data_IF_909264090514
#
_entry.id   IF_909264090514
#
_cell.length_a   1.000
_cell.length_b   1.000
_cell.length_c   1.000
_cell.angle_alpha   90.00
_cell.angle_beta   90.00
_cell.angle_gamma   90.00
#
_symmetry.space_group_name_H-M   'P 1'
#
loop_
_entity.id
_entity.type
_entity.pdbx_description
1 polymer ?
#
# COMPACT_ATOMS: atom_id res chain seq x y z
N UNK A 1 -74.88 41.94 29.89
CA UNK A 1 -73.03 41.66 30.74
C UNK A 1 -72.88 40.12 30.91
N UNK A 2 -72.15 39.99 30.04
CA UNK A 2 -71.76 38.75 29.89
C UNK A 2 -70.10 38.16 30.62
N UNK A 3 -69.81 37.88 31.51
CA UNK A 3 -68.65 37.82 31.68
C UNK A 3 -68.00 36.47 31.32
N UNK A 4 -66.65 36.07 30.76
CA UNK A 4 -66.19 35.01 29.68
C UNK A 4 -65.00 35.08 30.84
N UNK A 5 -65.07 34.18 31.24
CA UNK A 5 -64.14 33.00 32.09
C UNK A 5 -63.30 32.16 31.25
N UNK A 6 -61.61 32.89 31.39
CA UNK A 6 -60.70 31.97 30.42
C UNK A 6 -59.80 31.35 30.76
N UNK A 7 -60.29 29.57 31.22
CA UNK A 7 -59.77 29.18 31.68
C UNK A 7 -57.95 28.65 30.91
N UNK A 8 -56.76 28.96 31.59
CA UNK A 8 -55.89 28.73 31.41
C UNK A 8 -54.91 27.00 31.33
N UNK A 9 -55.17 26.35 30.59
CA UNK A 9 -54.71 25.41 30.45
C UNK A 9 -53.00 25.57 30.56
N UNK A 10 -52.52 24.82 31.86
CA UNK A 10 -50.75 24.60 31.45
C UNK A 10 -50.68 23.64 31.47
N UNK A 11 -50.13 23.46 30.06
CA UNK A 11 -49.54 22.06 29.66
C UNK A 11 -48.04 21.92 30.09
N UNK A 12 -48.05 21.54 30.93
CA UNK A 12 -46.53 20.41 31.78
C UNK A 12 -45.92 19.84 30.64
N UNK A 13 -45.22 20.48 29.86
CA UNK A 13 -43.94 19.58 29.29
C UNK A 13 -42.95 18.82 30.08
N UNK A 14 -43.41 17.18 30.33
CA UNK A 14 -42.69 16.63 30.89
C UNK A 14 -41.17 16.40 29.58
N UNK A 15 -39.85 16.84 29.90
CA UNK A 15 -39.08 16.94 29.53
C UNK A 15 -38.43 15.55 29.76
N UNK A 16 -38.27 14.34 29.15
CA UNK A 16 -38.39 13.30 29.73
C UNK A 16 -36.84 13.26 28.86
N UNK A 17 -35.27 13.50 30.14
CA UNK A 17 -34.35 13.72 29.24
C UNK A 17 -34.43 11.84 29.13
N UNK A 18 -33.77 11.40 28.27
CA UNK A 18 -33.03 10.36 28.18
C UNK A 18 -31.85 10.10 28.43
N UNK A 19 -31.58 10.14 29.28
CA UNK A 19 -30.44 9.91 29.78
C UNK A 19 -29.67 8.71 28.86
N UNK A 20 -28.72 8.87 27.97
CA UNK A 20 -28.27 8.06 27.01
C UNK A 20 -27.25 6.98 27.88
N UNK A 21 -27.98 5.90 28.44
CA UNK A 21 -26.82 4.55 29.53
C UNK A 21 -25.71 4.34 28.22
N UNK A 22 -24.39 5.26 28.55
CA UNK A 22 -23.03 5.04 27.76
C UNK A 22 -23.16 3.72 28.69
N UNK A 23 -23.07 2.51 27.25
CA UNK A 23 -22.79 1.11 28.33
C UNK A 23 -21.06 1.25 28.66
N UNK A 24 -20.47 1.23 29.57
CA UNK A 24 -19.25 1.33 30.21
C UNK A 24 -18.36 0.10 29.57
N UNK A 25 -18.75 -0.88 29.17
CA UNK A 25 -18.34 -1.79 28.46
C UNK A 25 -17.97 -1.14 27.19
N UNK A 26 -18.53 -0.35 26.51
CA UNK A 26 -18.42 0.11 25.32
C UNK A 26 -17.44 1.13 25.20
N UNK A 27 -17.51 1.68 26.22
CA UNK A 27 -16.47 2.92 26.16
C UNK A 27 -15.17 2.33 26.87
N UNK A 28 -14.95 1.30 27.24
CA UNK A 28 -13.48 0.83 27.47
C UNK A 28 -12.70 -0.21 26.55
N UNK A 29 -14.09 -0.83 25.49
CA UNK A 29 -13.46 -0.75 24.22
C UNK A 29 -13.38 0.00 23.42
N UNK A 30 -13.49 1.08 23.12
CA UNK A 30 -13.31 2.33 22.55
C UNK A 30 -12.07 3.00 23.13
N UNK A 31 -11.27 3.00 24.22
CA UNK A 31 -10.42 3.35 24.57
C UNK A 31 -9.05 2.34 24.51
N UNK A 32 -9.72 0.99 24.70
CA UNK A 32 -8.48 -0.14 24.35
C UNK A 32 -7.90 0.50 22.87
N UNK A 33 -8.99 0.79 21.59
CA UNK A 33 -9.07 0.75 20.56
C UNK A 33 -8.14 2.02 20.41
N UNK A 34 -8.42 3.35 20.67
CA UNK A 34 -7.80 4.29 20.44
C UNK A 34 -6.19 4.17 21.34
N UNK A 35 -6.10 3.35 22.39
CA UNK A 35 -4.64 3.21 22.68
C UNK A 35 -3.84 2.22 21.42
N UNK A 36 -4.32 1.15 21.34
CA UNK A 36 -3.43 0.33 20.55
C UNK A 36 -3.26 1.42 19.21
N UNK A 37 -4.12 2.08 18.83
CA UNK A 37 -3.69 2.87 17.31
C UNK A 37 -3.08 3.95 17.72
N UNK A 38 -3.21 4.24 18.83
CA UNK A 38 -1.93 5.71 19.57
C UNK A 38 -0.36 5.07 19.68
N UNK A 39 -0.55 3.76 19.90
CA UNK A 39 1.09 2.89 20.22
C UNK A 39 0.94 2.60 18.59
N UNK A 40 0.39 2.52 17.78
CA UNK A 40 0.82 1.98 16.20
C UNK A 40 1.95 3.34 15.57
N UNK A 41 3.15 2.53 14.98
CA UNK A 41 3.83 3.44 14.12
C UNK A 41 2.98 3.83 12.90
N UNK A 42 2.65 4.87 12.28
CA UNK A 42 2.11 4.61 10.80
C UNK A 42 2.90 4.29 9.70
N UNK A 43 1.77 3.73 8.78
CA UNK A 43 2.48 2.72 8.29
C UNK A 43 2.11 3.57 6.37
N UNK A 44 3.59 3.34 5.48
CA UNK A 44 4.01 3.90 3.94
C UNK A 44 4.03 3.11 3.23
N UNK A 45 2.42 2.49 2.36
CA UNK A 45 2.71 1.45 1.76
C UNK A 45 2.82 2.14 -0.15
N UNK A 46 3.73 1.42 -0.86
CA UNK A 46 3.26 1.67 -1.90
C UNK A 46 3.25 0.43 -2.53
N UNK A 47 2.67 0.64 -3.81
CA UNK A 47 1.97 -0.69 -4.66
C UNK A 47 2.83 -0.04 -6.18
N UNK A 48 3.52 -0.52 -6.93
CA UNK A 48 4.38 -0.94 -8.00
C UNK A 48 3.71 -2.11 -8.91
N UNK A 49 3.51 -1.17 -10.05
CA UNK A 49 2.66 -2.32 -11.33
C UNK A 49 3.07 -2.09 -12.70
N UNK A 50 3.59 -3.49 -12.96
CA UNK A 50 4.31 -3.61 -14.12
C UNK A 50 3.44 -3.76 -15.15
N UNK A 51 3.25 -3.10 -16.62
CA UNK A 51 2.91 -3.03 -17.31
C UNK A 51 3.44 -3.62 -18.85
N UNK A 52 4.46 -4.80 -18.43
CA UNK A 52 4.93 -5.80 -19.19
C UNK A 52 3.88 -6.72 -20.34
N UNK A 53 2.72 -6.41 -19.56
CA UNK A 53 1.56 -7.68 -20.01
C UNK A 53 1.79 -9.25 -19.48
N UNK A 54 2.75 -9.32 -18.73
CA UNK A 54 3.24 -10.68 -18.17
C UNK A 54 2.14 -10.91 -17.47
N UNK A 55 1.70 -9.76 -16.79
CA UNK A 55 0.13 -9.80 -15.76
C UNK A 55 -0.94 -9.91 -16.68
N UNK A 56 -1.49 -11.05 -16.77
CA UNK A 56 -2.65 -11.45 -17.15
C UNK A 56 -4.09 -11.41 -16.62
N UNK A 57 -5.07 -11.27 -17.25
CA UNK A 57 -6.50 -10.99 -16.37
C UNK A 57 -6.99 -12.05 -15.27
N UNK A 58 -6.72 -13.31 -15.05
CA UNK A 58 -6.74 -14.07 -13.78
C UNK A 58 -6.02 -13.90 -12.66
N UNK A 59 -4.89 -12.96 -12.64
CA UNK A 59 -4.08 -12.45 -11.71
C UNK A 59 -4.41 -10.79 -11.31
N UNK A 60 -4.79 -10.21 -12.35
CA UNK A 60 -5.27 -8.59 -11.86
C UNK A 60 -6.27 -8.94 -11.03
N UNK A 61 -7.90 -10.20 -11.07
CA UNK A 61 -8.93 -10.34 -10.47
C UNK A 61 -8.76 -10.68 -9.08
N UNK A 62 -7.22 -11.23 -9.00
CA UNK A 62 -7.10 -11.72 -7.34
C UNK A 62 -5.85 -10.53 -6.96
N UNK A 63 -5.29 -9.76 -7.91
CA UNK A 63 -4.47 -8.45 -7.36
C UNK A 63 -5.66 -7.95 -6.80
N UNK A 64 -6.65 -7.61 -6.98
CA UNK A 64 -7.60 -6.50 -6.51
C UNK A 64 -8.17 -7.07 -5.32
N UNK A 65 -8.53 -8.31 -5.23
CA UNK A 65 -8.74 -8.79 -4.03
C UNK A 65 -7.69 -8.82 -2.73
N UNK A 66 -6.46 -8.46 -2.95
CA UNK A 66 -5.46 -8.58 -2.64
C UNK A 66 -5.31 -6.83 -1.80
N UNK A 67 -5.11 -6.18 -2.99
CA UNK A 67 -5.52 -5.03 -2.92
C UNK A 67 -6.09 -3.89 -1.87
N UNK A 68 -7.63 -4.86 -2.36
CA UNK A 68 -8.67 -4.14 -1.38
C UNK A 68 -8.32 -4.66 -0.11
N UNK A 69 -8.36 -6.22 0.32
CA UNK A 69 -7.96 -6.16 1.58
C UNK A 69 -6.61 -5.97 2.16
N UNK A 70 -5.57 -5.54 1.99
CA UNK A 70 -4.41 -4.30 2.35
C UNK A 70 -5.09 -2.98 2.32
N UNK A 71 -5.93 -2.13 1.67
CA UNK A 71 -6.41 -0.99 2.10
C UNK A 71 -7.01 -0.74 2.91
N UNK A 72 -8.09 -1.80 2.97
CA UNK A 72 -8.92 -1.73 4.43
C UNK A 72 -8.41 -2.26 5.75
N UNK A 73 -7.43 -2.57 5.69
CA UNK A 73 -6.57 -2.66 7.20
C UNK A 73 -5.66 -1.29 7.41
N UNK A 74 -5.62 -0.49 6.52
CA UNK A 74 -4.55 0.79 7.01
C UNK A 74 -5.46 1.37 7.74
N UNK A 75 -4.88 1.96 9.13
CA UNK A 75 -5.81 3.14 9.80
C UNK A 75 -5.17 4.87 9.76
N UNK A 76 -5.61 5.17 10.44
CA UNK A 76 -5.63 6.89 10.26
C UNK A 76 -4.31 6.93 10.07
N UNK A 77 -4.21 8.56 8.79
CA UNK A 77 -2.58 8.92 9.43
C UNK A 77 -1.76 7.69 8.63
N UNK A 78 -1.64 6.27 7.97
CA UNK A 78 -1.52 5.92 6.98
C UNK A 78 -0.83 6.41 5.42
N UNK A 79 -0.23 6.09 4.62
CA UNK A 79 -0.26 6.41 3.69
C UNK A 79 0.02 5.43 2.44
N UNK A 80 -0.66 5.55 1.35
CA UNK A 80 -0.94 4.96 0.01
C UNK A 80 -0.41 5.35 -0.77
N UNK A 81 0.69 5.06 -1.35
CA UNK A 81 1.27 5.48 -3.12
C UNK A 81 1.20 4.42 -4.18
N UNK A 82 0.81 4.60 -5.38
CA UNK A 82 0.54 3.51 -6.51
C UNK A 82 1.62 4.39 -7.71
N UNK A 83 2.52 2.99 -8.01
CA UNK A 83 3.19 3.69 -9.16
C UNK A 83 3.51 2.71 -10.22
N UNK A 84 3.71 2.99 -11.73
CA UNK A 84 3.83 2.03 -12.60
C UNK A 84 4.95 1.85 -12.79
N UNK A 85 5.68 0.76 -13.11
CA UNK A 85 6.70 0.63 -13.90
C UNK A 85 7.13 1.08 -14.69
N UNK A 86 8.62 1.75 -14.98
CA UNK A 86 8.56 2.28 -16.02
C UNK A 86 9.20 1.30 -17.09
N UNK A 87 8.80 1.66 -18.44
CA UNK A 87 9.87 1.19 -19.93
C UNK A 87 11.28 1.77 -20.13
N UNK A 88 11.35 3.04 -19.81
CA UNK A 88 12.47 3.85 -20.22
C UNK A 88 12.45 5.27 -19.09
N UNK A 89 13.38 4.76 -18.31
CA UNK A 89 13.38 5.90 -17.38
C UNK A 89 13.79 7.12 -17.02
N UNK A 90 14.52 7.12 -17.89
CA UNK A 90 15.16 8.63 -18.63
C UNK A 90 14.35 9.38 -19.72
N UNK A 91 13.10 8.77 -19.92
CA UNK A 91 12.01 9.83 -20.61
C UNK A 91 10.77 9.48 -20.35
N UNK A 92 10.48 9.14 -19.79
CA UNK A 92 9.32 8.70 -18.58
C UNK A 92 8.69 8.97 -17.22
N UNK A 93 7.87 9.78 -17.16
CA UNK A 93 7.60 10.35 -16.07
C UNK A 93 6.63 9.55 -15.46
N UNK A 94 6.58 8.37 -14.51
CA UNK A 94 5.80 7.33 -14.02
C UNK A 94 4.66 7.85 -13.22
N UNK A 95 3.31 7.28 -13.85
CA UNK A 95 2.02 7.58 -13.55
C UNK A 95 1.78 7.44 -12.03
N UNK A 96 1.84 8.26 -11.11
CA UNK A 96 2.10 8.30 -9.92
C UNK A 96 0.73 8.62 -8.88
N UNK A 97 0.00 8.16 -7.84
CA UNK A 97 -1.21 8.40 -7.27
C UNK A 97 -0.66 8.24 -5.61
N UNK A 98 -0.13 9.10 -4.91
CA UNK A 98 0.00 9.47 -3.36
C UNK A 98 -1.25 9.96 -2.40
N UNK A 99 -1.76 9.15 -1.43
CA UNK A 99 -2.73 10.00 -0.34
C UNK A 99 -2.35 9.23 0.93
N UNK A 100 -2.73 10.19 1.85
CA UNK A 100 -3.17 9.41 3.25
C UNK A 100 -4.30 9.17 3.50
N UNK A 101 -4.49 8.15 4.43
CA UNK A 101 -5.83 7.83 5.20
C UNK A 101 -6.29 9.38 5.96
N UNK A 102 -7.89 9.59 6.09
CA UNK A 102 -7.87 10.69 6.92
C UNK A 102 -7.21 10.25 8.29
N UNK A 103 -6.81 11.32 8.73
CA UNK A 103 -6.10 11.69 10.02
C UNK A 103 -7.60 11.96 10.90
N UNK A 104 -7.45 11.33 12.23
CA UNK A 104 -9.18 11.42 13.12
C UNK A 104 -9.02 13.28 13.37
N UNK A 105 -9.87 13.35 13.59
CA UNK A 105 -10.65 15.36 14.23
C UNK A 105 -9.96 15.35 15.42
N UNK A 106 -10.47 14.08 16.46
CA UNK A 106 -9.59 14.25 17.99
C UNK A 106 -9.14 12.91 18.17
N UNK A 107 -7.83 13.35 18.71
CA UNK A 107 -7.01 11.52 19.44
C UNK A 107 -7.46 10.84 20.49
N UNK A 108 -8.17 12.00 20.95
CA UNK A 108 -8.75 11.23 22.40
C UNK A 108 -10.30 10.37 22.24
N UNK A 109 -11.01 10.35 21.16
CA UNK A 109 -12.46 10.26 20.92
C UNK A 109 -12.05 9.16 19.20
N UNK A 110 -13.21 8.36 19.27
CA UNK A 110 -13.76 7.78 17.53
C UNK A 110 -15.02 8.61 17.55
N UNK A 111 -14.97 9.07 16.56
CA UNK A 111 -16.28 9.82 16.28
C UNK A 111 -17.05 9.16 14.64
N UNK A 112 -17.90 9.47 14.64
CA UNK A 112 -18.58 8.69 13.31
C UNK A 112 -18.78 9.56 12.06
N UNK A 113 -18.03 10.73 12.08
CA UNK A 113 -17.03 11.12 11.21
C UNK A 113 -15.76 10.66 10.42
N UNK A 114 -14.95 10.22 11.74
CA UNK A 114 -13.82 9.40 11.72
C UNK A 114 -13.99 8.23 10.50
N UNK A 115 -14.73 7.39 10.96
CA UNK A 115 -15.15 6.48 10.79
C UNK A 115 -15.71 6.30 8.99
N UNK A 116 -16.87 7.13 9.01
CA UNK A 116 -17.12 7.63 7.69
C UNK A 116 -15.99 7.93 6.32
N UNK A 117 -15.20 9.14 7.22
CA UNK A 117 -14.29 9.17 6.31
C UNK A 117 -13.38 8.36 5.56
N UNK A 118 -12.90 7.55 6.54
CA UNK A 118 -12.23 6.78 6.83
C UNK A 118 -12.63 5.27 5.76
N UNK A 119 -14.11 5.37 6.05
CA UNK A 119 -14.34 4.40 4.53
C UNK A 119 -14.61 4.86 2.95
N UNK A 120 -14.73 6.17 3.28
CA UNK A 120 -14.99 6.59 2.11
C UNK A 120 -13.18 6.52 0.93
N UNK A 121 -12.42 7.10 1.60
CA UNK A 121 -11.28 7.10 1.56
C UNK A 121 -11.21 5.13 0.72
N UNK A 122 -11.17 4.42 2.16
CA UNK A 122 -10.89 3.10 1.23
C UNK A 122 -11.70 3.03 0.09
N UNK A 123 -12.97 3.02 -0.33
CA UNK A 123 -13.31 2.94 -1.46
C UNK A 123 -12.56 3.77 -2.38
N UNK A 124 -12.70 4.99 -2.88
CA UNK A 124 -11.69 5.94 -3.34
C UNK A 124 -10.35 5.33 -3.26
N UNK A 125 -9.68 5.02 -2.87
CA UNK A 125 -8.59 4.72 -3.07
C UNK A 125 -8.51 2.98 -3.66
N UNK A 126 -9.39 1.97 -3.35
CA UNK A 126 -9.84 0.66 -4.00
C UNK A 126 -9.64 1.14 -5.63
N UNK A 127 -11.02 1.66 -5.88
CA UNK A 127 -11.60 2.08 -6.92
C UNK A 127 -10.30 2.56 -7.56
N UNK A 128 -9.51 3.07 -7.58
CA UNK A 128 -8.33 3.71 -7.91
C UNK A 128 -7.59 3.14 -8.20
N UNK A 129 -6.51 2.50 -7.54
CA UNK A 129 -5.58 1.18 -7.62
C UNK A 129 -6.37 0.08 -8.75
N UNK A 130 -7.70 -0.32 -8.39
CA UNK A 130 -8.18 -1.77 -9.46
C UNK A 130 -7.94 -0.62 -10.99
N UNK A 131 -8.52 0.76 -11.20
CA UNK A 131 -8.30 1.03 -12.25
C UNK A 131 -6.70 1.68 -12.81
N UNK A 132 -6.17 1.57 -12.17
CA UNK A 132 -4.44 1.64 -11.95
C UNK A 132 -4.13 0.54 -12.52
N UNK A 133 -4.45 -0.63 -12.09
CA UNK A 133 -4.49 -2.08 -12.06
C UNK A 133 -4.29 -2.67 -13.88
N UNK A 134 -5.80 -2.21 -13.96
CA UNK A 134 -6.68 -2.64 -15.41
C UNK A 134 -5.58 -1.74 -16.37
N UNK A 135 -5.57 -0.64 -16.14
CA UNK A 135 -4.81 0.43 -17.16
C UNK A 135 -3.11 -0.07 -17.40
N UNK A 136 -2.65 -0.64 -16.30
CA UNK A 136 -1.30 -1.26 -16.24
C UNK A 136 -1.73 -2.61 -17.40
N UNK A 137 -2.50 -3.30 -17.12
CA UNK A 137 -2.68 -4.60 -18.51
C UNK A 137 -2.97 -4.42 -19.78
N UNK A 138 -3.38 -2.92 -20.19
CA UNK A 138 -4.19 -2.86 -21.47
C UNK A 138 -2.91 -2.54 -22.53
N UNK A 139 -1.62 -1.95 -21.84
CA UNK A 139 -0.66 -1.65 -23.19
C UNK A 139 0.26 -2.55 -22.79
N UNK A 140 0.59 -3.33 -24.12
CA UNK A 140 1.65 -3.67 -24.40
C UNK A 140 2.61 -2.97 -24.17
N UNK A 141 3.86 -2.77 -23.12
CA UNK A 141 4.72 -2.04 -23.71
C UNK A 141 6.02 -2.90 -23.66
N UNK A 142 6.99 -2.80 -24.43
CA UNK A 142 8.19 -3.53 -24.61
C UNK A 142 9.40 -2.81 -23.65
N UNK A 143 9.20 -3.68 -22.68
CA UNK A 143 10.78 -3.45 -21.35
C UNK A 143 9.92 -3.27 -20.75
N UNK A 144 10.87 -3.84 -19.14
CA UNK A 144 10.80 -3.26 -17.54
C UNK A 144 11.60 -2.71 -17.01
N UNK A 145 11.98 -1.22 -16.22
CA UNK A 145 12.90 -1.01 -15.69
C UNK A 145 12.87 -0.58 -13.86
N UNK A 146 12.60 -1.95 -13.59
CA UNK A 146 12.07 -1.77 -12.45
C UNK A 146 13.31 -1.33 -11.53
N UNK A 147 15.04 -1.40 -11.94
CA UNK A 147 16.15 -0.66 -11.25
C UNK A 147 15.46 0.43 -10.60
N UNK A 148 15.34 1.41 -12.22
CA UNK A 148 15.28 3.02 -11.98
C UNK A 148 13.68 3.28 -11.15
N UNK A 149 12.89 2.33 -11.04
CA UNK A 149 11.32 2.71 -10.52
C UNK A 149 12.03 2.85 -8.82
N UNK A 150 13.20 1.47 -8.16
CA UNK A 150 13.45 1.79 -7.17
C UNK A 150 14.29 2.89 -6.77
N UNK A 151 14.35 3.75 -6.87
CA UNK A 151 15.18 4.99 -6.80
C UNK A 151 13.93 6.19 -6.25
N UNK A 152 13.16 6.19 -7.99
CA UNK A 152 11.96 6.45 -7.44
C UNK A 152 10.57 6.61 -5.95
N UNK A 153 10.66 5.37 -5.85
CA UNK A 153 9.91 4.79 -4.55
C UNK A 153 11.24 4.99 -3.26
N UNK A 154 12.24 5.06 -3.73
CA UNK A 154 13.14 5.51 -2.51
C UNK A 154 12.91 7.09 -2.03
N UNK A 155 12.64 8.05 -3.13
CA UNK A 155 12.39 9.34 -2.92
C UNK A 155 11.16 9.16 -2.87
N UNK A 156 10.10 8.74 -2.85
CA UNK A 156 8.63 8.21 -2.24
C UNK A 156 8.78 7.98 -0.55
N UNK A 157 9.53 7.26 -0.14
CA UNK A 157 9.83 6.55 1.25
C UNK A 157 10.52 7.93 1.70
N UNK A 158 11.28 8.87 1.54
CA UNK A 158 11.61 9.65 2.24
C UNK A 158 10.88 10.50 2.99
N UNK A 159 10.06 10.70 2.18
CA UNK A 159 9.17 11.57 2.22
C UNK A 159 8.39 11.39 3.77
N UNK A 160 8.38 10.45 3.94
CA UNK A 160 7.77 9.97 5.60
C UNK A 160 8.78 8.75 6.37
N UNK A 161 9.77 9.86 6.96
CA UNK A 161 11.14 8.30 7.34
C UNK A 161 10.80 7.46 8.59
N UNK A 162 9.55 8.20 9.36
CA UNK A 162 9.44 7.70 10.80
C UNK A 162 8.21 6.79 10.71
N UNK A 163 7.59 5.97 9.44
CA UNK A 163 7.45 5.07 9.00
C UNK A 163 7.83 4.24 8.80
N UNK A 164 6.77 3.11 8.95
CA UNK A 164 6.82 1.42 8.73
C UNK A 164 6.26 1.70 7.07
N UNK A 165 7.30 1.04 6.25
CA UNK A 165 7.82 1.23 4.73
C UNK A 165 7.38 -0.11 4.14
N UNK A 166 6.33 -0.33 3.55
CA UNK A 166 6.02 -2.01 2.87
C UNK A 166 5.86 -1.46 1.16
N UNK A 167 6.72 -1.96 0.10
CA UNK A 167 6.55 -2.33 -0.96
C UNK A 167 5.89 -3.98 -1.70
N UNK A 168 4.90 -3.10 -2.20
CA UNK A 168 3.95 -4.23 -3.06
C UNK A 168 4.79 -4.36 -4.36
N UNK A 169 4.98 -5.20 -5.43
CA UNK A 169 5.53 -5.07 -6.35
C UNK A 169 4.66 -6.36 -7.42
N UNK A 170 3.77 -5.65 -8.60
CA UNK A 170 3.15 -6.64 -9.04
C UNK A 170 3.18 -6.86 -10.46
N UNK A 171 4.79 -7.92 -10.75
CA UNK A 171 5.58 -8.29 -11.48
C UNK A 171 6.16 -9.40 -11.91
N UNK A 172 6.25 -9.94 -12.87
CA UNK A 172 7.17 -10.99 -12.69
C UNK A 172 8.92 -10.86 -12.24
N UNK A 173 9.13 -10.09 -12.32
CA UNK A 173 10.48 -9.49 -11.44
C UNK A 173 11.53 -9.81 -12.88
N UNK A 174 11.17 -9.26 -14.38
CA UNK A 174 12.11 -9.88 -15.25
C UNK A 174 12.42 -7.98 -15.71
N UNK A 175 14.10 -7.74 -15.37
CA UNK A 175 14.58 -6.32 -15.88
C UNK A 175 14.88 -6.38 -17.12
N UNK A 176 13.86 -5.85 -18.28
CA UNK A 176 14.23 -5.51 -19.39
C UNK A 176 14.08 -4.22 -19.86
N UNK A 177 15.93 -3.80 -20.23
CA UNK A 177 16.59 -2.71 -20.57
C UNK A 177 17.29 -3.15 -21.54
N UNK A 178 17.69 -1.92 -22.22
CA UNK A 178 19.71 -2.04 -23.30
C UNK A 178 20.47 -2.66 -22.62
N UNK A 179 20.54 -2.22 -21.51
CA UNK A 179 21.87 -2.63 -20.44
C UNK A 179 21.67 -4.11 -19.69
N UNK A 180 20.09 -4.45 -19.72
CA UNK A 180 20.28 -5.78 -18.43
C UNK A 180 18.50 -6.45 -19.05
N UNK A 181 18.85 -7.58 -19.67
CA UNK A 181 17.69 -8.41 -20.04
C UNK A 181 17.73 -9.90 -19.58
N UNK A 182 16.52 -9.75 -18.46
CA UNK A 182 15.98 -11.27 -17.24
C UNK A 182 16.05 -12.07 -18.34
N UNK A 183 15.30 -11.99 -19.25
CA UNK A 183 14.69 -13.23 -19.63
C UNK A 183 15.86 -13.74 -20.99
N UNK A 184 16.54 -13.20 -21.32
CA UNK A 184 17.82 -13.60 -22.08
C UNK A 184 18.83 -14.02 -21.30
N UNK A 185 19.08 -15.97 -20.70
CA UNK A 185 20.20 -16.15 -19.55
C UNK A 185 21.40 -15.72 -19.90
N UNK A 186 21.65 -15.29 -21.39
CA UNK A 186 23.20 -14.78 -21.52
C UNK A 186 23.35 -13.15 -21.30
N UNK A 187 21.96 -12.72 -20.95
CA UNK A 187 22.10 -11.12 -21.02
C UNK A 187 21.68 -10.83 -18.99
N UNK A 188 21.38 -12.26 -18.48
CA UNK A 188 21.29 -12.14 -17.38
C UNK A 188 22.37 -11.26 -16.70
N UNK A 189 22.29 -10.32 -15.48
CA UNK A 189 23.59 -9.45 -14.68
C UNK A 189 24.20 -10.79 -13.99
N UNK A 190 25.60 -10.26 -14.26
CA UNK A 190 26.48 -11.31 -13.37
C UNK A 190 26.79 -11.13 -11.93
N UNK A 191 26.63 -11.96 -11.37
CA UNK A 191 27.13 -12.10 -9.68
C UNK A 191 28.01 -11.12 -8.80
N UNK A 192 28.74 -10.63 -10.34
CA UNK A 192 29.38 -9.13 -9.23
C UNK A 192 28.64 -8.34 -9.63
N UNK A 193 27.84 -8.07 -10.33
CA UNK A 193 26.51 -6.60 -11.10
C UNK A 193 26.29 -5.90 -9.62
N UNK A 194 25.65 -6.31 -8.54
CA UNK A 194 25.34 -5.89 -7.20
C UNK A 194 26.34 -5.49 -6.15
N UNK A 195 27.53 -5.78 -5.75
CA UNK A 195 28.96 -5.81 -5.51
C UNK A 195 29.33 -4.42 -6.27
N UNK A 196 29.33 -4.67 -7.63
CA UNK A 196 29.92 -3.26 -8.51
C UNK A 196 29.24 -1.53 -8.59
N UNK A 197 27.83 -2.59 -7.95
CA UNK A 197 26.94 -1.14 -7.92
C UNK A 197 27.13 -0.61 -6.50
N UNK A 198 27.11 -1.44 -5.58
CA UNK A 198 27.59 -0.87 -4.26
C UNK A 198 28.77 0.29 -4.57
N UNK A 199 29.69 -0.38 -5.07
CA UNK A 199 30.95 0.44 -4.72
C UNK A 199 31.35 1.54 -5.28
N UNK A 200 29.97 1.46 -6.79
CA UNK A 200 29.85 2.71 -7.34
C UNK A 200 29.00 3.61 -6.75
N UNK A 201 28.03 2.78 -5.58
CA UNK A 201 27.32 4.04 -4.78
C UNK A 201 26.17 4.79 -5.52
N UNK A 202 25.20 3.72 -6.68
CA UNK A 202 24.30 4.00 -7.36
C UNK A 202 23.43 2.80 -7.12
N UNK A 203 23.35 2.34 -5.43
CA UNK A 203 21.47 1.94 -5.18
C UNK A 203 21.10 2.98 -4.87
N UNK A 204 19.91 2.32 -4.88
CA UNK A 204 18.51 3.63 -3.77
C UNK A 204 19.25 3.23 -2.04
N UNK A 205 18.60 4.08 -1.29
CA UNK A 205 18.50 3.68 -0.10
C UNK A 205 16.98 3.06 -0.10
N UNK A 206 16.73 2.67 0.65
CA UNK A 206 15.66 1.59 1.01
C UNK A 206 16.27 0.68 1.95
N UNK A 207 16.40 1.23 3.23
CA UNK A 207 16.83 1.10 4.54
C UNK A 207 15.17 1.06 5.08
N UNK A 208 14.81 -0.29 5.96
CA UNK A 208 13.94 -0.33 6.69
C UNK A 208 12.62 -1.06 5.81
N UNK A 209 12.53 -1.04 4.19
CA UNK A 209 11.50 -1.14 3.48
C UNK A 209 11.44 -3.03 3.56
N UNK A 210 10.24 -3.06 3.51
CA UNK A 210 9.46 -4.87 3.55
C UNK A 210 9.24 -4.80 2.07
N UNK A 211 9.82 -6.13 1.62
CA UNK A 211 9.71 -5.59 0.00
C UNK A 211 8.83 -6.88 0.16
N UNK A 212 7.28 -7.35 -0.95
CA UNK A 212 6.77 -7.99 -1.26
C UNK A 212 6.43 -8.17 -2.60
N UNK A 213 6.64 -9.49 -3.45
CA UNK A 213 7.00 -9.59 -5.04
C UNK A 213 5.56 -10.24 -5.05
N UNK A 214 4.52 -9.68 -6.26
CA UNK A 214 3.59 -10.51 -6.71
C UNK A 214 3.39 -10.57 -8.05
N UNK A 215 3.13 -11.84 -8.63
CA UNK A 215 3.66 -12.55 -10.00
C UNK A 215 5.26 -13.10 -10.37
N UNK A 216 5.67 -13.11 -9.57
CA UNK A 216 6.80 -13.48 -9.70
C UNK A 216 7.07 -15.48 -9.92
N UNK A 217 7.97 -15.55 -11.39
CA UNK A 217 8.05 -17.51 -11.01
C UNK A 217 9.06 -17.56 -10.14
N UNK A 218 8.50 -18.43 -9.68
CA UNK A 218 9.53 -19.41 -8.62
C UNK A 218 9.63 -20.98 -8.91
N UNK A 219 9.27 -21.38 -10.15
CA UNK A 219 8.85 -23.02 -10.27
C UNK A 219 10.22 -23.51 -11.70
N UNK A 220 10.84 -22.69 -11.76
CA UNK A 220 11.95 -22.93 -12.67
C UNK A 220 13.46 -22.62 -12.29
N UNK A 221 14.19 -22.99 -13.04
CA UNK A 221 15.88 -22.59 -12.67
C UNK A 221 16.16 -21.39 -12.79
N UNK A 222 15.17 -20.76 -14.23
CA UNK A 222 15.20 -19.33 -14.21
C UNK A 222 14.71 -18.21 -13.35
N UNK A 223 13.81 -18.63 -12.65
CA UNK A 223 13.04 -18.07 -11.79
C UNK A 223 13.87 -17.65 -10.73
N UNK A 224 14.71 -18.66 -10.47
CA UNK A 224 15.11 -18.66 -9.10
C UNK A 224 16.33 -17.99 -9.21
N UNK A 225 16.42 -17.70 -10.57
CA UNK A 225 18.27 -16.88 -10.23
C UNK A 225 17.72 -15.88 -10.43
N UNK A 226 16.72 -15.33 -10.98
CA UNK A 226 15.88 -14.13 -10.79
C UNK A 226 15.61 -13.44 -9.48
N UNK A 227 15.55 -14.67 -8.35
CA UNK A 227 14.83 -14.57 -7.09
C UNK A 227 16.21 -14.04 -6.67
N UNK A 228 17.22 -14.70 -6.58
CA UNK A 228 18.75 -14.87 -6.01
C UNK A 228 18.99 -13.23 -6.26
N UNK A 229 19.30 -12.76 -7.34
CA UNK A 229 19.21 -11.65 -7.90
C UNK A 229 18.55 -10.43 -7.26
N UNK A 230 17.58 -10.63 -7.42
CA UNK A 230 16.33 -9.30 -6.30
C UNK A 230 16.82 -9.73 -4.70
N UNK A 231 17.58 -10.59 -4.21
CA UNK A 231 17.24 -10.84 -3.30
C UNK A 231 18.58 -10.11 -2.38
N UNK A 232 19.68 -10.05 -3.32
CA UNK A 232 21.01 -9.56 -3.17
C UNK A 232 20.68 -8.43 -3.86
N UNK A 233 20.52 -7.36 -4.52
CA UNK A 233 19.70 -6.20 -4.52
C UNK A 233 18.88 -5.36 -3.43
N UNK A 234 17.92 -6.29 -3.19
CA UNK A 234 17.17 -5.33 -1.96
C UNK A 234 18.20 -5.60 -0.51
N UNK A 235 18.64 -6.80 -0.17
CA UNK A 235 19.99 -6.75 0.69
C UNK A 235 20.77 -5.74 0.62
N UNK A 236 21.59 -5.30 -0.49
CA UNK A 236 22.46 -4.71 -0.72
C UNK A 236 21.56 -2.56 -0.39
N UNK A 237 20.56 -2.23 -0.94
CA UNK A 237 20.20 -1.20 -0.95
C UNK A 237 19.10 -1.78 0.86
N UNK A 238 19.59 -2.20 1.91
CA UNK A 238 18.94 -2.04 3.00
C UNK A 238 17.53 -2.67 3.20
N UNK A 239 16.72 -2.98 2.18
CA UNK A 239 15.48 -3.68 2.16
C UNK A 239 15.60 -5.37 2.83
N UNK A 240 14.27 -5.72 3.44
CA UNK A 240 14.01 -6.94 3.63
C UNK A 240 13.31 -7.83 2.43
N UNK A 241 13.21 -8.70 1.74
CA UNK A 241 13.01 -9.53 1.01
C UNK A 241 13.02 -10.48 1.58
N UNK A 242 11.92 -11.38 2.46
CA UNK A 242 11.84 -12.57 2.98
C UNK A 242 11.14 -13.45 1.62
N UNK A 243 11.73 -15.04 2.01
CA UNK A 243 11.51 -16.38 1.25
C UNK A 243 9.53 -16.22 0.85
N UNK A 244 8.90 -16.05 1.98
CA UNK A 244 7.43 -16.41 1.62
C UNK A 244 7.02 -14.82 1.29
N UNK A 245 7.85 -13.40 0.91
CA UNK A 245 7.35 -12.86 0.39
C UNK A 245 7.76 -12.67 -1.47
N UNK A 246 8.34 -13.62 -1.76
CA UNK A 246 8.57 -13.58 -3.28
C UNK A 246 7.86 -14.94 -4.09
N UNK A 247 6.58 -14.42 -4.25
CA UNK A 247 5.64 -15.65 -5.24
C UNK A 247 4.91 -15.02 -6.03
N UNK A 248 4.43 -16.19 -6.93
CA UNK A 248 3.42 -15.88 -7.94
C UNK A 248 2.03 -15.47 -7.77
N UNK A 249 1.74 -16.21 -6.46
CA UNK A 249 0.15 -15.85 -6.12
C UNK A 249 -0.19 -15.93 -4.39
N UNK A 250 -0.08 -14.92 -3.64
CA UNK A 250 0.49 -15.11 -2.58
C UNK A 250 -1.43 -14.98 -1.44
N UNK A 251 -1.21 -15.20 -1.14
CA UNK A 251 -2.81 -16.04 -0.01
C UNK A 251 -3.13 -14.55 0.23
N UNK A 252 -2.44 -13.55 0.61
CA UNK A 252 -3.09 -11.94 1.24
C UNK A 252 -1.50 -11.08 1.22
N UNK A 253 -1.86 -10.23 1.13
CA UNK A 253 -0.68 -9.46 1.30
C UNK A 253 -0.34 -9.33 2.86
N UNK A 254 1.03 -9.18 3.11
CA UNK A 254 0.77 -9.12 4.95
C UNK A 254 0.69 -7.39 4.74
N UNK A 255 0.80 -7.43 6.36
CA UNK A 255 0.85 -6.06 7.27
C UNK A 255 2.37 -5.56 7.41
N UNK A 256 2.38 -4.14 8.16
CA UNK A 256 3.54 -4.06 8.77
C UNK A 256 4.67 -5.10 9.20
N UNK A 257 3.85 -5.97 10.21
CA UNK A 257 5.10 -6.93 10.54
C UNK A 257 5.28 -8.12 9.31
N UNK A 258 5.26 -7.88 8.21
CA UNK A 258 5.51 -9.06 7.74
C UNK A 258 6.93 -9.34 7.47
N UNK A 259 7.79 -8.34 7.80
CA UNK A 259 9.49 -7.44 7.91
C UNK A 259 9.98 -7.40 9.43
#
# INVERSE_FOLDING_TARGET
MRRRRILLALVALASSSAAACIDPAATAEQQALLAAEAKRAPEHVAFVFDRSGSIQGHQLSHAHTLLRDRVRSLGHGDRITAMELLQRSLEEVPRRWSQSVPERERSDLVLPSDSIARDRFVRDAVDYLAAFADSAGREQITGTDILSTMHDIAEEFRVRPDTHKTLFIFSDMLQSTSDMEMEDQRRMPSADWVPRAVARGVLPDLSGVCIVVVGARVDTDAGQRVKQFWKLYFEATGATLRDENYSYRPVRLPGAEAC
#
